data_IF_580305035435
#
_entry.id   IF_580305035435
#
_cell.length_a   1.000
_cell.length_b   1.000
_cell.length_c   1.000
_cell.angle_alpha   90.00
_cell.angle_beta   90.00
_cell.angle_gamma   90.00
#
_symmetry.space_group_name_H-M   'P 1'
#
loop_
_entity.id
_entity.type
_entity.pdbx_description
1 polymer ?
#
# COMPACT_ATOMS: atom_id res chain seq x y z
N UNK A 1 -0.80 36.09 56.96
CA UNK A 1 0.23 36.61 56.09
C UNK A 1 -0.23 36.82 54.59
N UNK A 2 -0.36 38.29 54.64
CA UNK A 2 -0.86 38.93 53.52
C UNK A 2 -0.32 39.14 51.98
N UNK A 3 -0.75 38.07 51.47
CA UNK A 3 -0.16 37.48 49.93
C UNK A 3 -0.12 38.64 48.73
N UNK A 4 -0.71 39.57 48.71
CA UNK A 4 -0.55 41.03 48.36
C UNK A 4 0.54 41.71 48.67
N UNK A 5 1.18 41.44 49.96
CA UNK A 5 2.06 42.14 50.01
C UNK A 5 3.79 41.47 50.03
N UNK A 6 3.34 39.89 50.14
CA UNK A 6 4.47 39.55 49.25
C UNK A 6 4.58 39.66 48.14
N UNK A 7 3.21 39.17 47.53
CA UNK A 7 3.51 39.88 45.63
C UNK A 7 4.35 40.72 45.01
N UNK A 8 3.72 42.30 46.05
CA UNK A 8 4.21 43.61 45.76
C UNK A 8 6.40 43.57 46.05
N UNK A 9 6.32 42.49 46.90
CA UNK A 9 7.98 42.62 47.73
C UNK A 9 8.87 42.10 46.30
N UNK A 10 7.74 40.69 45.94
CA UNK A 10 8.59 40.47 44.99
C UNK A 10 8.41 41.21 43.34
N UNK A 11 7.65 41.66 42.97
CA UNK A 11 7.82 42.38 41.76
C UNK A 11 8.90 43.80 42.11
N UNK A 12 9.04 44.18 43.14
CA UNK A 12 10.00 45.37 43.51
C UNK A 12 11.31 44.44 43.56
N UNK A 13 11.65 43.53 43.67
CA UNK A 13 13.21 43.18 43.88
C UNK A 13 13.16 42.56 42.80
N UNK A 14 12.21 41.75 41.56
CA UNK A 14 12.56 41.97 40.22
C UNK A 14 12.65 43.04 39.47
N UNK A 15 12.06 43.95 39.87
CA UNK A 15 12.53 45.23 39.54
C UNK A 15 13.59 45.90 39.40
N UNK A 16 14.63 45.67 40.77
CA UNK A 16 15.20 46.61 41.14
C UNK A 16 16.55 45.93 40.83
N UNK A 17 16.61 44.49 39.87
CA UNK A 17 17.81 43.79 39.32
C UNK A 17 17.08 43.31 37.94
N UNK A 18 16.91 44.45 37.26
CA UNK A 18 15.96 44.10 35.91
C UNK A 18 17.42 42.99 34.60
N UNK A 19 18.16 43.68 35.10
CA UNK A 19 18.73 42.45 33.77
C UNK A 19 19.65 41.23 34.37
N UNK A 20 19.78 41.52 35.45
CA UNK A 20 19.90 39.60 35.77
C UNK A 20 18.17 38.68 36.08
N UNK A 21 17.31 39.31 36.41
CA UNK A 21 16.09 38.73 36.35
C UNK A 21 15.44 38.56 35.26
N UNK A 22 15.79 39.13 33.77
CA UNK A 22 15.76 39.29 32.42
C UNK A 22 16.40 37.93 31.92
N UNK A 23 17.84 38.06 31.91
CA UNK A 23 19.23 36.89 31.90
C UNK A 23 18.18 35.44 32.45
N UNK A 24 17.78 35.48 33.73
CA UNK A 24 17.14 34.04 34.38
C UNK A 24 15.84 33.76 33.64
N UNK A 25 15.05 35.06 33.49
CA UNK A 25 13.53 34.38 33.10
C UNK A 25 14.37 34.36 31.30
N UNK A 26 14.64 34.41 30.96
CA UNK A 26 15.36 34.05 29.33
C UNK A 26 15.81 32.68 29.28
N UNK A 27 16.97 32.50 30.37
CA UNK A 27 17.05 31.26 30.38
C UNK A 27 15.94 30.25 30.50
N UNK A 28 15.30 30.61 31.50
CA UNK A 28 13.94 29.49 31.37
C UNK A 28 13.20 29.04 30.29
N UNK A 29 12.56 30.33 30.09
CA UNK A 29 11.87 30.47 28.95
C UNK A 29 12.60 29.11 27.49
N UNK A 30 13.90 29.82 27.25
CA UNK A 30 14.68 28.90 26.06
C UNK A 30 14.70 27.84 26.58
N UNK A 31 14.55 27.14 27.52
CA UNK A 31 15.30 25.55 28.10
C UNK A 31 13.39 24.99 28.57
N UNK A 32 12.53 25.51 28.50
CA UNK A 32 11.21 25.39 28.49
C UNK A 32 10.74 25.08 27.05
N UNK A 33 10.90 25.93 26.35
CA UNK A 33 10.33 26.46 25.01
C UNK A 33 11.32 24.98 24.04
N UNK A 34 12.41 25.12 24.37
CA UNK A 34 13.29 23.60 23.58
C UNK A 34 12.49 22.18 23.99
N UNK A 35 12.39 22.03 24.95
CA UNK A 35 11.38 20.72 25.67
C UNK A 35 10.30 20.77 25.05
N UNK A 36 9.26 21.43 24.93
CA UNK A 36 8.15 21.51 24.51
C UNK A 36 8.07 21.21 23.12
N UNK A 37 9.39 22.08 22.19
CA UNK A 37 9.07 22.06 20.71
C UNK A 37 9.78 20.59 19.89
N UNK A 38 10.72 19.99 21.53
CA UNK A 38 11.15 18.64 20.97
C UNK A 38 9.93 18.10 21.35
N UNK A 39 9.26 17.73 22.47
CA UNK A 39 7.52 16.55 22.39
C UNK A 39 6.97 16.81 21.53
N UNK A 40 6.64 18.35 20.80
CA UNK A 40 5.87 18.06 19.61
C UNK A 40 6.06 17.85 18.48
N UNK A 41 7.22 18.36 18.62
CA UNK A 41 8.01 17.63 17.18
C UNK A 41 7.93 15.60 17.21
N UNK A 42 8.44 14.76 18.57
CA UNK A 42 8.19 14.22 18.32
C UNK A 42 6.87 12.89 18.15
N UNK A 43 6.14 14.37 19.25
CA UNK A 43 4.43 13.36 18.82
C UNK A 43 4.13 13.65 17.18
N UNK A 44 4.55 15.16 17.12
CA UNK A 44 4.09 15.00 15.29
C UNK A 44 4.36 13.79 14.51
N UNK A 45 5.78 13.82 14.64
CA UNK A 45 6.54 12.43 13.89
C UNK A 45 5.38 11.38 14.05
N UNK A 46 5.82 11.18 15.23
CA UNK A 46 4.94 9.60 16.12
C UNK A 46 3.44 9.74 14.88
N UNK A 47 2.53 10.55 15.00
CA UNK A 47 1.28 10.51 14.25
C UNK A 47 1.13 10.41 12.77
N UNK A 48 2.00 11.26 12.31
CA UNK A 48 2.37 10.66 11.20
C UNK A 48 2.51 9.30 10.61
N UNK A 49 3.75 9.15 11.18
CA UNK A 49 3.84 7.53 11.04
C UNK A 49 3.18 6.54 10.95
N UNK A 50 2.01 6.74 11.93
CA UNK A 50 0.68 6.10 12.31
C UNK A 50 -0.34 6.75 11.16
N UNK A 51 -0.68 7.50 11.45
CA UNK A 51 -0.97 7.82 10.05
C UNK A 51 -1.03 6.99 8.42
N UNK A 52 0.59 7.28 8.21
CA UNK A 52 0.62 6.89 7.14
C UNK A 52 0.98 4.86 7.22
N UNK A 53 1.17 4.27 7.98
CA UNK A 53 0.73 2.52 8.40
C UNK A 53 -0.84 2.57 8.05
N UNK A 54 -1.55 3.52 8.97
CA UNK A 54 -2.80 3.42 8.87
C UNK A 54 -3.32 3.66 7.44
N UNK A 55 -3.22 4.61 7.01
CA UNK A 55 -3.33 4.57 5.08
C UNK A 55 -2.63 3.14 4.37
N UNK A 56 -1.61 2.83 4.61
CA UNK A 56 -1.29 1.36 4.01
C UNK A 56 -2.06 0.15 4.17
N UNK A 57 -3.12 -0.10 5.11
CA UNK A 57 -3.62 -0.68 5.67
C UNK A 57 -2.99 -1.72 6.57
N UNK A 58 -2.90 -1.22 7.87
CA UNK A 58 -1.93 -2.05 8.94
C UNK A 58 -2.19 -3.68 9.59
N UNK A 59 -3.34 -4.51 8.10
CA UNK A 59 -3.47 -5.12 8.51
C UNK A 59 -3.25 -6.13 6.65
N UNK A 60 -2.67 -5.50 6.14
CA UNK A 60 -1.85 -5.69 4.33
C UNK A 60 -1.18 -7.21 5.04
N UNK A 61 -1.20 -8.25 3.98
CA UNK A 61 -0.29 -9.36 3.95
C UNK A 61 -0.10 -9.52 2.72
N UNK A 62 1.31 -9.37 1.84
CA UNK A 62 1.93 -9.51 0.78
C UNK A 62 2.62 -10.99 0.79
N UNK A 63 1.96 -11.91 -0.31
CA UNK A 63 2.72 -12.69 -0.51
C UNK A 63 2.88 -12.94 -1.84
N UNK A 64 4.96 -13.06 -2.30
CA UNK A 64 5.59 -12.50 -2.94
C UNK A 64 5.77 -14.13 -3.35
N UNK A 65 6.46 -14.74 -4.71
CA UNK A 65 7.08 -15.68 -5.35
C UNK A 65 8.57 -15.49 -4.42
N UNK A 66 8.82 -16.61 -3.79
CA UNK A 66 10.51 -16.93 -2.98
C UNK A 66 11.66 -16.90 -3.94
N UNK A 67 13.01 -16.18 -3.90
CA UNK A 67 14.26 -16.97 -3.96
C UNK A 67 14.16 -17.75 -3.64
N UNK A 68 14.37 -18.75 -4.73
CA UNK A 68 15.25 -20.59 -5.29
C UNK A 68 16.22 -20.62 -4.50
N UNK A 69 17.02 -20.54 -3.49
CA UNK A 69 18.21 -20.96 -3.44
C UNK A 69 19.00 -22.20 -4.49
N UNK A 70 18.97 -22.21 -5.14
CA UNK A 70 19.59 -23.19 -6.18
C UNK A 70 21.56 -22.89 -6.30
N UNK A 71 22.11 -23.86 -5.60
CA UNK A 71 23.67 -23.63 -5.19
C UNK A 71 23.82 -22.26 -4.85
N UNK A 72 23.19 -21.88 -3.59
CA UNK A 72 23.58 -20.84 -3.24
C UNK A 72 23.69 -19.43 -4.25
N UNK A 73 22.95 -19.77 -5.24
CA UNK A 73 23.14 -17.93 -5.99
C UNK A 73 21.24 -17.45 -5.91
N UNK A 74 21.09 -16.94 -5.54
CA UNK A 74 19.57 -16.45 -5.16
C UNK A 74 19.03 -15.73 -6.91
N UNK A 75 17.90 -16.58 -7.02
CA UNK A 75 17.33 -15.87 -8.22
C UNK A 75 16.33 -14.55 -8.13
N UNK A 76 16.56 -13.97 -8.93
CA UNK A 76 15.47 -13.11 -9.42
C UNK A 76 14.21 -12.99 -9.00
N UNK A 77 13.56 -13.07 -7.96
CA UNK A 77 12.01 -13.24 -7.51
C UNK A 77 10.79 -12.93 -8.16
N UNK A 78 11.21 -11.99 -9.58
CA UNK A 78 10.42 -11.78 -10.96
C UNK A 78 10.93 -12.90 -11.94
N UNK A 79 11.73 -13.58 -11.62
CA UNK A 79 11.99 -14.68 -12.71
C UNK A 79 10.96 -16.01 -12.22
N UNK A 80 10.41 -16.17 -11.19
CA UNK A 80 10.19 -17.55 -10.29
C UNK A 80 8.36 -17.36 -10.79
N UNK A 81 8.27 -18.55 -11.01
CA UNK A 81 6.59 -19.22 -11.09
C UNK A 81 6.11 -20.03 -10.51
N UNK A 82 6.10 -19.56 -8.93
CA UNK A 82 5.59 -20.49 -7.87
C UNK A 82 4.53 -20.21 -7.57
N UNK A 83 4.03 -18.69 -7.43
CA UNK A 83 2.75 -18.58 -7.02
C UNK A 83 1.37 -19.04 -8.82
N UNK A 84 0.61 -19.36 -8.09
CA UNK A 84 -0.69 -19.91 -9.02
C UNK A 84 -1.87 -19.52 -8.83
N UNK A 85 -2.54 -19.42 -9.68
CA UNK A 85 -3.87 -18.95 -9.50
C UNK A 85 -4.87 -20.34 -8.59
N UNK A 86 -4.42 -21.24 -8.34
CA UNK A 86 -4.98 -22.46 -7.40
C UNK A 86 -4.70 -22.20 -6.09
N UNK A 87 -3.43 -21.70 -5.88
CA UNK A 87 -2.78 -20.81 -4.33
C UNK A 87 -3.89 -19.68 -4.36
N UNK A 88 -3.99 -18.57 -4.74
CA UNK A 88 -5.10 -18.13 -4.55
C UNK A 88 -6.46 -18.43 -4.37
N UNK A 89 -6.65 -19.53 -5.04
CA UNK A 89 -8.14 -20.12 -4.69
C UNK A 89 -8.15 -21.02 -3.22
N UNK A 90 -7.30 -21.67 -3.50
CA UNK A 90 -6.86 -22.45 -1.47
C UNK A 90 -7.24 -21.52 -0.76
N UNK A 91 -6.31 -20.11 -1.00
CA UNK A 91 -5.94 -19.44 0.19
C UNK A 91 -7.29 -18.82 0.41
N UNK A 92 -7.93 -17.83 -0.32
CA UNK A 92 -9.37 -17.58 -0.34
C UNK A 92 -10.45 -18.50 0.15
N UNK A 93 -10.74 -20.01 -0.60
CA UNK A 93 -11.48 -21.19 0.67
C UNK A 93 -11.17 -21.23 1.77
N UNK A 94 -10.05 -21.66 2.59
CA UNK A 94 -9.58 -22.25 3.17
C UNK A 94 -8.83 -21.05 3.94
N UNK A 95 -8.42 -19.90 3.86
CA UNK A 95 -8.23 -19.23 5.44
C UNK A 95 -8.87 -18.65 6.28
N UNK A 96 -9.30 -19.00 7.56
CA UNK A 96 -10.69 -18.10 8.33
C UNK A 96 -10.29 -16.37 8.65
N UNK A 97 -8.62 -16.08 8.79
CA UNK A 97 -8.39 -15.06 9.31
C UNK A 97 -8.10 -13.90 8.33
N UNK A 98 -8.17 -13.90 7.12
CA UNK A 98 -8.20 -12.86 5.61
C UNK A 98 -9.82 -13.02 5.91
N UNK A 99 -10.21 -11.48 6.13
CA UNK A 99 -11.22 -10.20 5.46
C UNK A 99 -11.26 -10.21 4.07
N UNK A 100 -10.21 -10.14 2.59
CA UNK A 100 -10.27 -10.08 1.43
C UNK A 100 -9.01 -10.44 1.30
N UNK A 101 -8.64 -11.23 -0.16
CA UNK A 101 -7.65 -10.99 -0.92
C UNK A 101 -7.32 -11.13 -2.38
N UNK A 102 -6.67 -10.91 -3.03
CA UNK A 102 -6.54 -10.60 -4.28
C UNK A 102 -5.39 -11.17 -5.06
N UNK A 103 -5.25 -11.77 -6.20
CA UNK A 103 -4.65 -12.33 -7.25
C UNK A 103 -3.85 -10.82 -7.35
N UNK A 104 -2.87 -10.80 -7.78
CA UNK A 104 -1.94 -9.56 -8.25
C UNK A 104 -1.19 -10.10 -9.42
N UNK A 105 -1.55 -9.98 -10.86
CA UNK A 105 -0.18 -9.65 -12.10
C UNK A 105 0.27 -8.13 -12.18
N UNK A 106 0.78 -7.65 -12.78
CA UNK A 106 1.71 -6.51 -12.87
C UNK A 106 2.01 -6.02 -14.36
N UNK A 107 1.79 -5.33 -15.65
CA UNK A 107 2.60 -5.23 -16.53
C UNK A 107 3.28 -3.59 -17.03
N UNK A 108 4.24 -2.61 -16.88
CA UNK A 108 4.68 -2.04 -17.08
C UNK A 108 4.23 -1.51 -18.34
N UNK A 109 3.93 -0.80 -19.19
CA UNK A 109 3.65 -0.39 -20.62
C UNK A 109 3.12 1.31 -21.06
N UNK A 110 2.83 1.60 -22.13
CA UNK A 110 2.49 2.64 -22.43
C UNK A 110 1.09 2.91 -22.77
N UNK A 111 0.70 3.69 -21.84
CA UNK A 111 -0.95 4.08 -22.15
C UNK A 111 -0.97 5.18 -23.10
N UNK A 112 -2.23 4.96 -24.22
CA UNK A 112 -2.00 6.18 -25.32
C UNK A 112 -3.97 6.42 -25.42
N UNK A 113 -4.11 7.45 -25.13
CA UNK A 113 -5.22 8.34 -26.17
C UNK A 113 -5.00 9.51 -26.49
N UNK A 114 -5.67 9.24 -27.96
CA UNK A 114 -5.66 10.76 -28.83
C UNK A 114 -3.97 10.50 -29.07
N UNK A 115 -3.14 11.39 -29.22
CA UNK A 115 -2.19 12.02 -29.38
C UNK A 115 -1.33 12.38 -27.78
N UNK A 116 -2.28 11.83 -26.94
CA UNK A 116 -1.30 11.83 -25.34
C UNK A 116 -0.95 10.66 -25.24
N UNK A 117 0.19 10.08 -24.15
CA UNK A 117 0.12 8.82 -23.94
C UNK A 117 1.21 9.07 -22.44
N UNK A 118 1.42 8.38 -21.25
CA UNK A 118 2.50 8.17 -20.51
C UNK A 118 2.57 6.91 -20.31
N UNK A 119 3.69 6.38 -19.76
CA UNK A 119 4.27 5.30 -19.07
C UNK A 119 3.79 4.81 -17.75
N UNK A 120 2.72 3.53 -17.66
CA UNK A 120 2.35 3.57 -15.98
C UNK A 120 2.34 1.65 -16.13
N UNK A 121 1.76 1.74 -14.55
CA UNK A 121 1.62 0.11 -14.34
C UNK A 121 0.25 -0.45 -14.39
N UNK A 122 -0.03 -1.58 -15.38
CA UNK A 122 -1.27 -1.85 -15.37
C UNK A 122 -1.10 -3.17 -14.37
N UNK A 123 -1.82 -3.02 -13.23
CA UNK A 123 -2.47 -4.43 -12.36
C UNK A 123 -3.37 -5.02 -12.85
N UNK A 124 -3.08 -6.26 -12.90
CA UNK A 124 -4.54 -7.51 -12.87
C UNK A 124 -4.95 -7.53 -11.64
N UNK A 125 -6.29 -7.33 -11.20
CA UNK A 125 -6.44 -7.36 -9.41
C UNK A 125 -8.15 -7.99 -9.72
N UNK A 126 -8.65 -8.37 -8.62
CA UNK A 126 -9.83 -8.59 -8.88
C UNK A 126 -10.77 -7.38 -7.97
N UNK A 127 -12.09 -7.15 -7.30
CA UNK A 127 -12.76 -6.32 -6.61
C UNK A 127 -12.29 -5.72 -5.27
N UNK A 128 -11.88 -7.02 -4.63
CA UNK A 128 -11.37 -6.86 -3.01
C UNK A 128 -10.17 -5.80 -3.33
N UNK A 129 -9.38 -5.90 -4.22
CA UNK A 129 -8.17 -5.14 -4.40
C UNK A 129 -8.50 -3.72 -4.04
N UNK A 130 -9.91 -3.38 -3.99
CA UNK A 130 -9.69 -1.77 -3.46
C UNK A 130 -9.39 -1.69 -2.20
N UNK A 131 -10.43 -2.87 -1.45
CA UNK A 131 -10.33 -2.80 0.17
C UNK A 131 -9.10 -3.18 0.81
N UNK A 132 -8.30 -3.87 0.20
CA UNK A 132 -6.84 -4.84 0.54
C UNK A 132 -5.45 -3.27 0.38
N UNK A 133 -6.24 -2.41 -0.68
CA UNK A 133 -5.47 -1.37 -0.58
C UNK A 133 -5.64 0.21 -0.24
N UNK A 134 -7.01 -0.07 0.65
CA UNK A 134 -8.25 1.54 0.33
C UNK A 134 -7.95 2.42 -0.30
N UNK A 135 -8.47 1.67 -1.79
CA UNK A 135 -8.75 2.90 -2.79
C UNK A 135 -10.21 3.16 -2.77
N UNK A 136 -10.66 3.59 -3.47
CA UNK A 136 -12.03 4.49 -3.82
C UNK A 136 -12.25 4.74 -5.38
N UNK A 137 -13.81 4.35 -5.94
CA UNK A 137 -13.76 4.85 -7.07
C UNK A 137 -14.18 6.31 -7.07
N UNK A 138 -13.63 7.40 -7.55
CA UNK A 138 -14.49 9.08 -7.99
C UNK A 138 -15.08 9.24 -8.85
N UNK A 139 -15.04 8.55 -10.01
CA UNK A 139 -16.33 8.55 -10.93
C UNK A 139 -16.31 7.32 -12.10
N UNK A 140 -17.61 7.19 -11.73
CA UNK A 140 -17.83 5.55 -12.45
C UNK A 140 -17.92 4.41 -12.14
N UNK A 141 -17.65 3.65 -12.29
CA UNK A 141 -17.80 2.13 -11.45
C UNK A 141 -16.52 1.43 -11.13
N UNK A 142 -16.37 0.14 -10.33
CA UNK A 142 -15.39 -0.92 -10.36
C UNK A 142 -15.77 -1.82 -11.52
N UNK A 143 -15.18 -2.79 -12.49
CA UNK A 143 -14.95 -3.97 -12.96
C UNK A 143 -16.05 -5.00 -11.90
N UNK A 144 -16.53 -5.88 -12.27
CA UNK A 144 -17.85 -6.89 -12.03
C UNK A 144 -17.29 -8.23 -12.16
N UNK A 145 -17.67 -8.77 -11.19
CA UNK A 145 -16.78 -10.16 -11.49
C UNK A 145 -17.32 -10.98 -12.83
N UNK A 146 -18.48 -10.92 -13.60
CA UNK A 146 -18.90 -11.17 -15.17
C UNK A 146 -17.66 -10.46 -15.58
N UNK A 147 -16.58 -9.24 -15.73
CA UNK A 147 -15.86 -8.37 -16.31
C UNK A 147 -14.71 -9.71 -16.28
N UNK A 148 -14.13 -9.91 -14.53
CA UNK A 148 -13.36 -10.89 -14.51
C UNK A 148 -13.49 -12.34 -15.44
N UNK A 149 -14.58 -12.88 -15.23
CA UNK A 149 -14.92 -14.18 -15.46
C UNK A 149 -14.60 -14.28 -17.00
N UNK A 150 -15.58 -13.25 -17.73
CA UNK A 150 -15.27 -12.91 -19.26
C UNK A 150 -13.79 -12.45 -19.81
N UNK A 151 -12.89 -12.16 -18.94
CA UNK A 151 -11.47 -11.32 -19.37
C UNK A 151 -11.94 -10.16 -20.09
N UNK A 152 -12.64 -9.52 -20.04
CA UNK A 152 -13.27 -8.44 -20.28
C UNK A 152 -11.92 -7.11 -20.33
N UNK A 153 -11.89 -6.70 -21.71
CA UNK A 153 -11.11 -5.08 -21.82
C UNK A 153 -11.90 -3.96 -20.95
N UNK A 154 -11.78 -4.08 -19.98
CA UNK A 154 -11.86 -2.66 -18.96
C UNK A 154 -10.81 -2.24 -17.84
N UNK A 155 -10.79 -1.19 -17.64
CA UNK A 155 -9.87 -0.42 -16.79
C UNK A 155 -10.32 0.53 -16.15
N UNK A 156 -9.60 0.75 -14.76
CA UNK A 156 -10.15 1.93 -13.92
C UNK A 156 -8.34 2.78 -13.91
N UNK A 157 -8.67 4.30 -14.25
CA UNK A 157 -7.31 4.39 -14.38
C UNK A 157 -7.20 5.50 -12.61
N UNK A 158 -5.99 5.32 -12.74
CA UNK A 158 -5.60 6.63 -11.33
C UNK A 158 -5.32 7.63 -11.92
N UNK A 159 -5.51 8.80 -11.10
CA UNK A 159 -5.45 10.03 -10.90
C UNK A 159 -4.40 10.84 -11.86
N UNK A 160 -3.37 11.24 -11.81
CA UNK A 160 -2.09 10.56 -12.27
C UNK A 160 -1.60 10.24 -14.07
N UNK A 161 -2.69 9.31 -14.12
CA UNK A 161 -2.36 8.46 -15.44
C UNK A 161 -3.95 9.48 -16.25
N UNK A 162 -4.85 9.79 -15.59
CA UNK A 162 -5.70 10.49 -16.02
C UNK A 162 -5.13 12.15 -16.61
N UNK A 163 -4.47 12.54 -15.31
CA UNK A 163 -4.10 13.85 -15.42
C UNK A 163 -2.84 14.48 -16.79
N UNK A 164 -2.56 13.13 -17.23
CA UNK A 164 -1.52 12.80 -18.65
C UNK A 164 -2.31 12.62 -19.91
N UNK A 165 -3.10 11.86 -19.69
CA UNK A 165 -4.03 11.22 -21.10
C UNK A 165 -4.93 12.37 -21.31
N UNK A 166 -6.05 13.16 -20.33
CA UNK A 166 -6.93 13.74 -20.58
C UNK A 166 -6.79 15.26 -19.85
N UNK A 167 -5.31 16.17 -20.30
CA UNK A 167 -5.03 17.24 -20.17
C UNK A 167 -6.28 18.44 -20.35
N UNK A 168 -6.97 18.16 -21.17
CA UNK A 168 -8.26 18.98 -21.47
C UNK A 168 -9.56 18.85 -20.03
N UNK A 169 -9.48 18.00 -19.44
CA UNK A 169 -10.23 17.65 -18.30
C UNK A 169 -11.62 17.20 -18.94
N UNK A 170 -11.22 16.25 -19.97
CA UNK A 170 -13.09 15.73 -20.63
C UNK A 170 -12.90 14.12 -19.91
N UNK A 171 -14.01 14.22 -19.47
CA UNK A 171 -14.21 13.03 -18.72
C UNK A 171 -13.68 11.77 -19.49
N UNK A 172 -13.38 11.09 -18.78
CA UNK A 172 -12.35 9.88 -19.02
C UNK A 172 -13.63 8.49 -19.51
N UNK A 173 -14.60 8.26 -18.20
CA UNK A 173 -15.42 7.27 -18.10
C UNK A 173 -15.93 6.99 -19.60
N UNK A 174 -16.02 5.64 -19.92
CA UNK A 174 -16.71 5.22 -21.47
C UNK A 174 -15.24 5.20 -22.14
N UNK A 175 -14.76 6.20 -22.37
CA UNK A 175 -14.10 6.24 -23.39
C UNK A 175 -12.71 4.78 -23.55
N UNK A 176 -12.14 4.97 -24.71
CA UNK A 176 -11.11 3.66 -25.02
C UNK A 176 -9.87 4.38 -24.92
N UNK A 177 -8.65 3.44 -24.61
CA UNK A 177 -7.27 3.33 -23.94
C UNK A 177 -6.64 2.72 -24.62
N UNK A 178 -5.51 3.16 -25.09
CA UNK A 178 -5.20 1.95 -25.95
C UNK A 178 -3.39 1.50 -24.60
N UNK A 179 -3.28 0.00 -24.31
CA UNK A 179 -1.98 -0.44 -23.71
C UNK A 179 -1.24 -1.28 -24.41
N UNK A 180 -0.02 -0.52 -25.19
CA UNK A 180 0.54 -1.38 -25.91
C UNK A 180 -0.30 -2.01 -26.87
N UNK A 181 -1.10 -1.29 -27.92
CA UNK A 181 -1.71 -1.60 -29.28
C UNK A 181 -2.89 -2.47 -28.09
N UNK A 182 -3.22 -3.09 -27.24
CA UNK A 182 -5.01 -3.79 -26.72
C UNK A 182 -5.52 -2.57 -26.01
N UNK A 183 -6.80 -2.40 -26.71
CA UNK A 183 -8.13 -1.51 -26.64
C UNK A 183 -8.52 -1.59 -24.98
N UNK A 184 -8.60 -0.86 -24.50
CA UNK A 184 -9.13 -1.43 -22.86
C UNK A 184 -9.99 0.22 -22.55
N UNK A 185 -11.28 -0.54 -22.26
CA UNK A 185 -12.48 0.73 -22.34
C UNK A 185 -12.41 1.55 -20.63
N UNK A 186 -12.66 2.44 -20.51
CA UNK A 186 -12.37 2.99 -19.03
C UNK A 186 -13.78 3.06 -18.48
N UNK A 187 -13.88 2.66 -17.22
CA UNK A 187 -15.15 2.05 -16.49
C UNK A 187 -15.21 2.73 -15.33
N UNK A 188 -14.20 3.80 -14.92
CA UNK A 188 -13.93 3.99 -13.75
C UNK A 188 -12.44 5.50 -13.43
N UNK A 189 -12.73 6.05 -12.42
CA UNK A 189 -11.62 7.04 -12.25
C UNK A 189 -11.66 6.55 -10.42
N UNK A 190 -10.08 6.19 -9.96
CA UNK A 190 -9.75 6.44 -8.32
C UNK A 190 -10.26 7.59 -8.34
N UNK A 191 -10.00 7.54 -6.81
CA UNK A 191 -9.98 9.01 -6.02
C UNK A 191 -8.40 9.24 -5.86
N UNK A 192 -8.06 10.51 -6.13
CA UNK A 192 -6.64 11.00 -5.69
C UNK A 192 -6.54 10.70 -4.22
N UNK A 193 -5.38 10.01 -4.06
CA UNK A 193 -4.55 9.73 -2.43
C UNK A 193 -2.88 10.66 -2.12
N UNK A 194 -2.23 10.57 -3.69
CA UNK A 194 -1.26 11.84 -3.72
C UNK A 194 -0.05 10.87 -3.88
N UNK A 195 0.80 11.34 -3.20
CA UNK A 195 1.88 10.89 -2.67
C UNK A 195 2.43 10.24 -1.33
N UNK A 196 2.73 8.93 -0.92
CA UNK A 196 2.72 8.38 0.03
C UNK A 196 4.02 9.27 0.98
N UNK A 197 3.96 8.53 2.08
CA UNK A 197 5.47 9.29 2.97
C UNK A 197 6.43 8.89 2.71
N UNK A 198 7.06 8.03 1.89
CA UNK A 198 7.78 7.81 0.87
C UNK A 198 8.23 8.72 -0.66
N UNK A 199 7.75 8.97 -0.57
CA UNK A 199 7.36 10.21 -1.88
C UNK A 199 7.17 9.50 -3.43
N UNK A 200 6.91 8.63 -3.25
CA UNK A 200 5.88 7.51 -4.04
C UNK A 200 4.32 7.56 -4.94
N UNK A 201 4.56 7.89 -5.75
CA UNK A 201 3.03 8.31 -6.35
C UNK A 201 1.49 7.05 -6.53
N UNK A 202 0.75 7.30 -5.92
CA UNK A 202 -0.15 6.04 -5.59
C UNK A 202 -1.02 6.09 -6.51
N UNK A 203 -1.09 7.56 -7.65
CA UNK A 203 -2.20 7.37 -7.97
C UNK A 203 -1.31 7.12 -9.65
N UNK A 204 -0.34 6.80 -10.07
CA UNK A 204 0.19 6.42 -10.88
C UNK A 204 0.03 4.69 -11.02
N UNK A 205 -1.54 4.62 -11.64
CA UNK A 205 -1.24 3.27 -11.35
C UNK A 205 -2.98 3.02 -12.38
N UNK A 206 -2.97 1.77 -13.06
CA UNK A 206 -4.09 1.25 -13.48
C UNK A 206 -4.97 -0.18 -13.06
N UNK A 207 -5.77 -0.39 -12.89
CA UNK A 207 -6.44 -1.46 -12.82
C UNK A 207 -7.34 -2.14 -13.63
N UNK A 208 -7.65 -3.51 -13.83
CA UNK A 208 -7.89 -4.18 -14.96
C UNK A 208 -8.32 -5.30 -14.34
N UNK A 209 -9.25 -6.77 -15.04
CA UNK A 209 -9.48 -8.08 -14.88
C UNK A 209 -8.20 -8.94 -14.15
N UNK A 210 -7.07 -9.11 -13.42
CA UNK A 210 -6.55 -10.23 -13.47
C UNK A 210 -6.44 -11.13 -14.49
N UNK A 211 -7.62 -12.22 -14.95
CA UNK A 211 -7.88 -12.66 -15.86
C UNK A 211 -7.55 -11.91 -17.33
N UNK A 212 -8.13 -10.99 -17.79
CA UNK A 212 -7.53 -9.81 -18.97
C UNK A 212 -5.98 -9.94 -18.88
N UNK A 213 -5.23 -9.65 -17.72
CA UNK A 213 -3.98 -9.55 -17.72
C UNK A 213 -3.11 -10.68 -17.92
N UNK A 214 -3.62 -11.40 -17.57
CA UNK A 214 -3.09 -12.77 -17.54
C UNK A 214 -2.98 -13.27 -18.95
N UNK A 215 -4.08 -13.53 -19.43
CA UNK A 215 -4.49 -14.25 -20.58
C UNK A 215 -3.51 -13.22 -22.05
N UNK A 216 -4.15 -11.96 -22.04
CA UNK A 216 -4.08 -11.22 -23.38
C UNK A 216 -3.12 -10.16 -22.99
N UNK A 217 -2.02 -9.81 -21.98
CA UNK A 217 -1.10 -8.97 -21.86
C UNK A 217 0.41 -10.06 -21.58
N UNK A 218 0.01 -10.71 -20.89
CA UNK A 218 1.34 -10.97 -20.07
C UNK A 218 1.35 -13.03 -20.71
N UNK A 219 0.05 -13.41 -21.46
CA UNK A 219 0.08 -14.54 -22.00
C UNK A 219 0.92 -15.70 -20.92
N UNK A 220 0.82 -15.73 -19.71
CA UNK A 220 1.58 -16.53 -18.33
C UNK A 220 0.08 -17.13 -17.30
N UNK A 221 0.61 -17.70 -16.49
CA UNK A 221 -0.65 -19.09 -15.70
C UNK A 221 -0.13 -18.40 -14.30
N UNK A 222 0.83 -17.74 -14.13
CA UNK A 222 1.52 -17.28 -12.52
C UNK A 222 1.64 -16.18 -11.96
N UNK A 223 1.41 -15.70 -10.57
CA UNK A 223 0.73 -14.45 -10.55
C UNK A 223 2.03 -13.85 -9.80
N UNK A 224 2.35 -12.61 -10.22
CA UNK A 224 3.19 -11.66 -9.44
C UNK A 224 3.21 -11.44 -7.93
N UNK A 225 2.15 -11.79 -7.33
CA UNK A 225 1.80 -11.57 -6.13
C UNK A 225 0.34 -12.03 -5.60
N UNK A 226 0.48 -12.21 -4.73
CA UNK A 226 -1.29 -12.70 -3.81
C UNK A 226 -1.00 -11.38 -2.62
N UNK A 227 -1.91 -10.49 -2.46
CA UNK A 227 -1.97 -9.54 -1.41
C UNK A 227 -3.35 -10.11 -0.72
N UNK A 228 -4.02 -9.93 0.66
CA UNK A 228 -4.60 -10.02 1.21
C UNK A 228 -4.80 -9.20 2.55
N UNK A 229 -5.79 -8.96 2.70
CA UNK A 229 -5.95 -8.50 4.38
C UNK A 229 -6.36 -9.17 5.33
N UNK A 230 -5.91 -8.89 6.47
CA UNK A 230 -6.79 -9.73 7.76
C UNK A 230 -7.76 -9.13 7.74
N UNK A 231 -8.66 -9.84 8.94
CA UNK A 231 -9.90 -9.34 9.48
C UNK A 231 -9.32 -8.02 10.57
N UNK A 232 -8.61 -8.38 11.45
CA UNK A 232 -7.61 -7.57 12.53
C UNK A 232 -6.42 -7.29 12.60
N UNK A 233 -5.75 -6.07 12.74
CA UNK A 233 -4.45 -6.22 13.11
C UNK A 233 -3.95 -7.38 13.72
N UNK A 234 -4.71 -7.97 15.32
CA UNK A 234 -4.80 -8.66 16.23
C UNK A 234 -4.12 -9.98 15.72
N UNK A 235 -4.91 -10.16 14.74
CA UNK A 235 -4.63 -11.81 14.06
C UNK A 235 -3.82 -11.90 12.20
N UNK A 236 -3.32 -10.81 12.48
CA UNK A 236 -2.36 -10.82 10.87
C UNK A 236 -1.55 -12.05 11.70
N UNK A 237 -0.64 -12.03 12.21
CA UNK A 237 0.39 -13.50 12.45
C UNK A 237 -0.20 -14.71 12.93
N UNK A 238 -1.45 -14.78 12.72
CA UNK A 238 -2.73 -16.25 12.57
C UNK A 238 -2.70 -16.25 11.11
N UNK A 239 -3.11 -15.12 10.67
CA UNK A 239 -4.00 -15.19 9.32
C UNK A 239 -2.26 -15.78 8.28
N UNK A 240 -1.03 -15.21 8.52
CA UNK A 240 -0.04 -15.31 8.01
C UNK A 240 1.12 -16.65 8.46
N UNK A 241 0.28 -17.19 9.74
CA UNK A 241 0.88 -18.58 10.06
C UNK A 241 0.07 -19.57 9.22
N UNK A 242 -1.37 -19.85 8.98
CA UNK A 242 -2.49 -20.02 8.41
C UNK A 242 -1.88 -19.90 6.80
N UNK A 243 -1.95 -19.23 6.24
CA UNK A 243 -1.52 -19.06 4.82
C UNK A 243 -0.21 -19.92 4.27
N UNK A 244 1.16 -20.09 5.19
CA UNK A 244 1.94 -20.41 5.37
C UNK A 244 2.01 -21.82 5.42
N UNK A 245 0.97 -22.43 5.96
CA UNK A 245 0.62 -24.11 5.98
C UNK A 245 -0.25 -24.35 4.95
N UNK A 246 -1.17 -23.79 4.23
CA UNK A 246 -1.51 -23.90 3.23
C UNK A 246 -0.92 -23.40 1.88
N UNK A 247 -0.07 -23.17 1.75
CA UNK A 247 1.07 -22.93 0.68
C UNK A 247 1.93 -23.59 0.69
N UNK A 248 3.00 -24.03 1.86
CA UNK A 248 3.36 -25.69 2.11
C UNK A 248 2.90 -26.62 1.82
N UNK A 249 1.82 -26.91 2.05
CA UNK A 249 0.73 -28.13 1.44
C UNK A 249 1.03 -28.10 0.04
N UNK A 250 -0.09 -27.04 -0.57
CA UNK A 250 0.06 -26.50 -2.14
C UNK A 250 1.19 -26.84 -2.71
N UNK A 251 2.34 -26.33 -2.23
CA UNK A 251 3.92 -26.84 -3.26
C UNK A 251 4.67 -28.16 -2.83
N UNK A 252 3.85 -28.77 -1.94
CA UNK A 252 4.38 -29.93 -1.50
C UNK A 252 5.66 -29.90 -0.73
N UNK A 253 6.01 -28.91 -0.32
CA UNK A 253 7.60 -28.20 0.64
C UNK A 253 7.25 -28.98 1.91
N UNK A 254 8.45 -29.41 2.46
CA UNK A 254 8.63 -30.32 3.62
C UNK A 254 8.45 -29.69 4.88
N UNK A 255 8.00 -30.39 5.37
CA UNK A 255 7.61 -30.00 6.85
C UNK A 255 8.74 -29.47 7.82
N UNK A 256 8.26 -28.40 8.10
CA UNK A 256 9.99 -27.13 8.87
C UNK A 256 9.85 -28.44 10.23
N UNK A 257 10.85 -28.18 10.21
CA UNK A 257 11.47 -28.95 11.53
C UNK A 257 12.17 -27.91 11.89
N UNK A 258 12.07 -27.39 13.34
CA UNK A 258 11.94 -26.02 14.07
C UNK A 258 13.34 -25.25 13.73
N UNK A 259 14.15 -25.48 13.28
CA UNK A 259 15.21 -24.95 12.73
C UNK A 259 15.62 -24.19 11.26
N UNK A 260 14.67 -24.15 10.81
CA UNK A 260 14.73 -23.81 9.07
C UNK A 260 13.73 -23.36 8.39
N UNK A 261 12.98 -22.29 9.65
CA UNK A 261 11.58 -21.45 8.95
C UNK A 261 12.26 -20.91 8.13
N UNK A 262 12.07 -21.27 7.43
CA UNK A 262 11.70 -20.08 5.63
C UNK A 262 13.27 -19.83 4.43
N UNK A 263 14.12 -20.88 4.65
CA UNK A 263 15.26 -21.41 3.15
C UNK A 263 14.88 -22.36 2.45
N UNK A 264 13.75 -22.86 2.76
CA UNK A 264 13.10 -24.06 1.75
C UNK A 264 11.69 -23.35 1.27
N UNK A 265 11.30 -22.18 1.41
CA UNK A 265 10.21 -21.41 0.68
C UNK A 265 10.17 -21.40 -0.14
N UNK A 266 9.54 -21.62 -1.49
CA UNK A 266 9.20 -20.94 -2.41
C UNK A 266 8.38 -19.67 -2.99
N UNK A 267 7.96 -19.55 -1.42
CA UNK A 267 7.37 -17.93 -1.73
C UNK A 267 7.66 -17.41 -0.19
N UNK A 268 7.45 -15.88 -0.39
CA UNK A 268 7.59 -15.02 1.27
C UNK A 268 6.49 -14.38 1.42
N UNK A 269 6.13 -14.68 2.52
CA UNK A 269 4.82 -13.57 3.26
C UNK A 269 5.43 -12.38 3.61
N UNK A 270 4.78 -10.90 3.50
CA UNK A 270 5.19 -9.94 4.80
C UNK A 270 3.76 -9.31 4.60
N UNK A 271 3.97 -8.95 5.97
CA UNK A 271 2.86 -8.20 7.46
C UNK A 271 3.45 -6.50 7.36
#
# INVERSE_FOLDING_TARGET
MNYTNLFKIALRAIMANKMRSFLTALGIIIGVASVITMLAIGQGSKRSIQANIAEMGSNMIMIHPGADMRGGVRQDPSAMQTLKLSDYESLRDECNYIKSISPVVSSSGQFIYGNNNTQSTLYGVNREYLDIRQLSVSDGDMFTDQDIKAGAKVCILGQTVVDYLFPDGSDPVGRVVRFNAIPFRIVGVLKKKGYNSMGMDQDDLVLAPYTTVMKRILAQTYLSEIQASAITEDVTDKATTEMTTILRRNHKLKDATDTTQGDDDDFNIRS
#
